data_IF_034188574949
#
_entry.id   IF_034188574949
#
_cell.length_a   1.000
_cell.length_b   1.000
_cell.length_c   1.000
_cell.angle_alpha   90.00
_cell.angle_beta   90.00
_cell.angle_gamma   90.00
#
_symmetry.space_group_name_H-M   'P 1'
#
loop_
_entity.id
_entity.type
_entity.pdbx_description
1 polymer ?
#
# COMPACT_ATOMS: atom_id res chain seq x y z
N UNK A 1 -1.65 -33.76 -9.98
CA UNK A 1 -1.65 -32.81 -10.76
C UNK A 1 -0.11 -32.46 -11.45
N UNK A 2 -0.48 -32.64 -12.71
CA UNK A 2 0.94 -33.04 -13.59
C UNK A 2 1.54 -31.62 -13.23
N UNK A 3 3.48 -31.89 -13.43
CA UNK A 3 4.22 -30.33 -13.34
C UNK A 3 4.15 -29.56 -14.44
N UNK A 4 3.64 -29.89 -15.47
CA UNK A 4 2.76 -28.91 -16.91
C UNK A 4 2.12 -28.26 -16.49
N UNK A 5 0.91 -28.61 -15.74
CA UNK A 5 -0.26 -28.20 -15.46
C UNK A 5 -0.05 -27.04 -14.29
N UNK A 6 0.96 -27.40 -13.12
CA UNK A 6 1.53 -26.34 -12.38
C UNK A 6 2.43 -24.76 -12.89
N UNK A 7 3.42 -25.30 -13.84
CA UNK A 7 3.93 -24.26 -14.52
C UNK A 7 2.96 -23.32 -15.77
N UNK A 8 2.02 -24.06 -16.51
CA UNK A 8 0.83 -23.53 -17.25
C UNK A 8 -0.06 -22.43 -16.44
N UNK A 9 -0.30 -23.15 -15.45
CA UNK A 9 -0.96 -22.37 -14.34
C UNK A 9 -0.34 -21.09 -13.35
N UNK A 10 1.22 -21.78 -13.11
CA UNK A 10 2.18 -20.29 -13.24
C UNK A 10 1.94 -19.44 -13.78
N UNK A 11 2.42 -19.35 -15.13
CA UNK A 11 2.11 -18.28 -15.90
C UNK A 11 0.91 -17.40 -16.28
N UNK A 12 -0.17 -18.14 -16.20
CA UNK A 12 -1.19 -17.60 -15.93
C UNK A 12 -1.43 -16.67 -15.05
N UNK A 13 -1.50 -17.12 -13.52
CA UNK A 13 -1.86 -16.46 -12.50
C UNK A 13 -0.56 -15.33 -12.32
N UNK A 14 0.53 -15.46 -12.85
CA UNK A 14 1.24 -14.24 -13.17
C UNK A 14 1.14 -13.42 -13.90
N UNK A 15 0.10 -13.82 -15.14
CA UNK A 15 -0.04 -12.79 -16.35
C UNK A 15 -1.16 -12.10 -15.27
N UNK A 16 -2.00 -12.83 -14.81
CA UNK A 16 -3.39 -11.78 -14.04
C UNK A 16 -2.85 -11.20 -13.07
N UNK A 17 -1.71 -11.69 -12.55
CA UNK A 17 -1.36 -10.43 -11.49
C UNK A 17 -0.44 -9.14 -11.94
N UNK A 18 0.18 -9.36 -13.12
CA UNK A 18 0.74 -8.59 -13.71
C UNK A 18 -0.51 -7.32 -14.22
N UNK A 19 -1.60 -8.08 -15.00
CA UNK A 19 -2.53 -7.15 -15.48
C UNK A 19 -3.48 -6.68 -13.95
N UNK A 20 -3.57 -6.89 -12.73
CA UNK A 20 -4.23 -6.57 -11.84
C UNK A 20 -3.06 -5.57 -11.42
N UNK A 21 -1.73 -5.07 -11.79
CA UNK A 21 -0.43 -4.48 -11.18
C UNK A 21 -1.07 -3.50 -12.40
N UNK A 22 -1.08 -3.57 -13.52
CA UNK A 22 -0.98 -2.25 -14.48
C UNK A 22 -2.55 -1.61 -14.05
N UNK A 23 -3.67 -2.45 -13.91
CA UNK A 23 -4.92 -1.90 -14.01
C UNK A 23 -4.86 -1.10 -12.86
N UNK A 24 -4.13 -1.67 -11.58
CA UNK A 24 -4.40 -0.82 -9.99
C UNK A 24 -3.13 0.55 -10.42
N UNK A 25 -2.06 0.26 -11.00
CA UNK A 25 -1.72 2.03 -11.55
C UNK A 25 -2.40 2.49 -12.12
N UNK A 26 -3.20 2.20 -13.10
CA UNK A 26 -3.79 2.64 -13.98
C UNK A 26 -4.91 4.00 -12.95
N UNK A 27 -5.67 2.99 -12.19
CA UNK A 27 -6.63 3.29 -11.16
C UNK A 27 -6.36 4.86 -10.46
N UNK A 28 -5.31 4.41 -9.38
CA UNK A 28 -4.28 5.26 -8.89
C UNK A 28 -3.97 6.36 -9.44
N UNK A 29 -3.80 6.43 -11.18
CA UNK A 29 -3.40 7.49 -11.87
C UNK A 29 -4.55 8.36 -12.01
N UNK A 30 -5.34 7.82 -12.56
CA UNK A 30 -6.63 8.45 -12.60
C UNK A 30 -7.45 8.86 -11.51
N UNK A 31 -7.07 8.43 -10.60
CA UNK A 31 -7.55 8.93 -9.35
C UNK A 31 -6.66 10.32 -8.84
N UNK A 32 -5.57 10.23 -9.22
CA UNK A 32 -4.43 11.30 -8.81
C UNK A 32 -4.90 12.94 -10.02
N UNK A 33 -5.33 12.31 -10.86
CA UNK A 33 -5.57 12.86 -12.01
C UNK A 33 -7.22 13.88 -11.84
N UNK A 34 -7.71 13.20 -11.43
CA UNK A 34 -9.29 14.07 -10.98
C UNK A 34 -9.09 15.02 -9.64
N UNK A 35 -7.77 14.07 -8.86
CA UNK A 35 -7.95 15.28 -7.51
C UNK A 35 -6.99 16.18 -7.77
N UNK A 36 -6.02 16.10 -9.07
CA UNK A 36 -5.43 17.42 -9.66
C UNK A 36 -6.28 18.82 -10.11
N UNK A 37 -7.28 17.75 -10.82
CA UNK A 37 -8.46 19.15 -11.68
C UNK A 37 -9.37 19.83 -11.04
N UNK A 38 -9.57 19.48 -9.79
CA UNK A 38 -10.74 19.72 -8.77
C UNK A 38 -10.27 20.24 -7.80
N UNK A 39 -8.75 20.18 -7.70
CA UNK A 39 -8.15 21.65 -6.95
C UNK A 39 -7.27 23.30 -7.62
N UNK A 40 -7.46 22.54 -8.78
CA UNK A 40 -6.60 24.10 -9.59
C UNK A 40 -7.31 25.41 -9.52
N UNK A 41 -8.07 25.75 -8.89
CA UNK A 41 -9.06 27.00 -8.17
C UNK A 41 -8.21 28.12 -6.84
N UNK A 42 -7.04 27.61 -6.62
CA UNK A 42 -6.28 28.71 -6.15
C UNK A 42 -4.56 28.64 -5.90
N UNK A 43 -3.92 29.07 -6.71
CA UNK A 43 -2.57 29.20 -6.81
C UNK A 43 -1.38 30.20 -6.18
N UNK A 44 -0.97 29.73 -4.76
CA UNK A 44 -0.13 30.04 -4.35
C UNK A 44 0.79 29.15 -4.01
N UNK A 45 2.54 28.78 -4.76
CA UNK A 45 3.66 28.12 -4.64
C UNK A 45 3.81 27.11 -3.57
N UNK A 46 3.58 27.49 -2.14
CA UNK A 46 3.25 26.77 -0.97
C UNK A 46 2.34 26.17 -1.08
N UNK A 47 0.77 26.84 -0.32
CA UNK A 47 0.04 26.08 -1.40
C UNK A 47 -0.24 24.66 -2.08
N UNK A 48 0.59 24.66 -3.11
CA UNK A 48 0.31 23.62 -4.38
C UNK A 48 1.64 22.12 -3.94
N UNK A 49 2.28 22.82 -2.94
CA UNK A 49 3.37 21.08 -2.34
C UNK A 49 2.54 21.07 -1.47
N UNK A 50 1.43 21.64 -0.66
CA UNK A 50 1.50 20.85 0.59
C UNK A 50 0.06 20.32 -0.03
N UNK A 51 -0.85 20.87 -0.55
CA UNK A 51 -1.99 19.80 -1.53
C UNK A 51 -1.51 18.84 -2.37
N UNK A 52 -0.34 18.67 -2.93
CA UNK A 52 0.74 17.59 -3.54
C UNK A 52 0.78 16.43 -2.76
N UNK A 53 0.96 16.82 -1.70
CA UNK A 53 1.81 16.05 -0.57
C UNK A 53 0.35 15.36 0.11
N UNK A 54 -0.73 16.11 0.40
CA UNK A 54 -1.87 15.78 0.85
C UNK A 54 -2.73 14.99 0.18
N UNK A 55 -2.69 14.97 -0.78
CA UNK A 55 -3.06 14.15 -2.13
C UNK A 55 -2.25 12.67 -2.14
N UNK A 56 -1.16 12.90 -1.75
CA UNK A 56 -0.09 11.26 -1.51
C UNK A 56 -0.72 10.35 -0.95
N UNK A 57 -0.62 10.95 0.83
CA UNK A 57 -0.95 10.48 1.90
C UNK A 57 -2.82 10.08 1.81
N UNK A 58 -2.98 10.97 1.22
CA UNK A 58 -4.88 10.42 1.24
C UNK A 58 -4.93 9.12 0.04
N UNK A 59 -4.80 8.86 -1.34
CA UNK A 59 -4.04 7.13 -1.88
C UNK A 59 -3.45 6.92 -1.05
N UNK A 60 -2.35 6.67 -0.92
CA UNK A 60 -1.22 5.97 0.90
C UNK A 60 -2.63 5.37 1.45
N UNK A 61 -3.52 5.91 2.15
CA UNK A 61 -4.26 5.89 3.45
C UNK A 61 -5.11 4.28 2.53
N UNK A 62 -5.94 5.07 0.90
CA UNK A 62 -7.18 4.37 0.49
C UNK A 62 -6.24 2.73 0.16
N UNK A 63 -5.17 2.83 -0.26
CA UNK A 63 -3.83 1.81 -0.58
C UNK A 63 -3.90 0.15 0.49
N UNK A 64 -3.82 1.44 1.61
CA UNK A 64 -3.36 0.64 2.44
C UNK A 64 -4.43 -0.11 3.25
N UNK A 65 -5.22 0.62 3.65
CA UNK A 65 -6.74 0.12 3.48
C UNK A 65 -7.24 -0.87 2.83
N UNK A 66 -7.42 -0.30 1.69
CA UNK A 66 -8.13 -1.78 0.53
C UNK A 66 -6.75 -3.10 0.82
N UNK A 67 -5.95 -2.95 0.54
CA UNK A 67 -4.86 -4.08 0.38
C UNK A 67 -4.58 -4.77 1.55
N UNK A 68 -4.55 -3.95 3.38
CA UNK A 68 -4.79 -4.92 4.47
C UNK A 68 -6.29 -5.61 4.90
N UNK A 69 -7.27 -5.29 4.37
CA UNK A 69 -8.55 -5.52 4.21
C UNK A 69 -8.67 -6.57 3.41
N UNK A 70 -8.50 -6.49 2.12
CA UNK A 70 -8.28 -7.79 1.57
C UNK A 70 -7.18 -9.04 1.60
N UNK A 71 -6.21 -8.30 2.54
CA UNK A 71 -5.18 -9.62 3.34
C UNK A 71 -6.00 -10.18 4.17
N UNK A 72 -6.78 -9.31 5.23
CA UNK A 72 -7.19 -10.06 6.34
C UNK A 72 -8.21 -10.77 5.86
N UNK A 73 -9.19 -10.39 5.27
CA UNK A 73 -10.30 -11.50 4.47
C UNK A 73 -9.67 -12.94 3.60
N UNK A 74 -8.82 -12.47 2.88
CA UNK A 74 -7.61 -14.23 2.36
C UNK A 74 -6.91 -14.70 3.46
N UNK A 75 -6.48 -14.57 4.42
CA UNK A 75 -6.27 -15.19 5.33
C UNK A 75 -7.41 -16.06 6.28
N UNK A 76 -8.29 -15.02 6.74
CA UNK A 76 -9.78 -15.74 7.24
C UNK A 76 -10.38 -16.62 6.10
N UNK A 77 -10.54 -16.62 4.92
CA UNK A 77 -11.01 -17.55 4.38
C UNK A 77 -10.33 -18.47 3.53
N UNK A 78 -8.91 -18.84 3.28
CA UNK A 78 -8.29 -19.78 3.07
C UNK A 78 -7.07 -19.93 4.63
N UNK A 79 -7.77 -20.66 5.84
CA UNK A 79 -7.15 -21.30 6.54
C UNK A 79 -5.66 -21.80 5.98
N UNK A 80 -5.83 -22.54 5.33
CA UNK A 80 -4.23 -23.26 4.43
C UNK A 80 -2.99 -22.12 4.04
N UNK A 81 -3.60 -21.10 3.67
CA UNK A 81 -2.61 -20.23 3.82
C UNK A 81 -1.75 -19.60 5.20
N UNK A 82 -2.49 -20.21 6.12
CA UNK A 82 -1.74 -19.70 7.70
C UNK A 82 -1.13 -21.46 8.20
N UNK A 83 -1.84 -22.16 7.85
CA UNK A 83 -1.73 -23.38 8.10
C UNK A 83 0.06 -24.04 7.35
N UNK A 84 0.00 -24.07 6.35
CA UNK A 84 1.54 -24.12 5.47
C UNK A 84 1.85 -22.44 4.82
N UNK A 85 2.23 -21.77 5.55
CA UNK A 85 2.72 -20.76 5.44
C UNK A 85 3.88 -20.40 4.20
N UNK A 86 4.44 -21.27 3.89
CA UNK A 86 6.20 -21.49 2.88
C UNK A 86 5.38 -21.87 1.85
N UNK A 87 4.48 -22.90 1.52
CA UNK A 87 4.53 -23.59 0.43
C UNK A 87 2.50 -23.21 -0.12
N UNK A 88 2.13 -23.24 0.72
CA UNK A 88 0.40 -22.61 0.00
C UNK A 88 -0.01 -21.39 0.06
N UNK A 89 -0.58 -21.80 -1.37
CA UNK A 89 -0.94 -19.94 -2.45
C UNK A 89 -2.44 -20.22 -2.41
N UNK A 90 -2.80 -18.70 -3.37
CA UNK A 90 -3.94 -18.81 -3.78
C UNK A 90 -4.36 -17.35 -4.33
N UNK A 91 -4.32 -17.77 -5.64
CA UNK A 91 -5.03 -17.04 -6.70
C UNK A 91 -5.51 -15.11 -6.52
N UNK A 92 -6.34 -15.33 -5.63
CA UNK A 92 -7.04 -14.12 -4.98
C UNK A 92 -5.74 -13.30 -3.90
N UNK A 93 -4.96 -13.96 -3.39
CA UNK A 93 -3.44 -13.14 -3.06
C UNK A 93 -2.82 -12.70 -3.80
N UNK A 94 -2.58 -13.33 -5.17
CA UNK A 94 -1.63 -12.77 -6.04
C UNK A 94 -2.75 -11.54 -6.92
N UNK A 95 -3.67 -11.61 -6.85
CA UNK A 95 -4.26 -10.32 -7.07
C UNK A 95 -4.22 -9.11 -5.86
N UNK A 96 -4.16 -9.38 -5.08
CA UNK A 96 -4.06 -8.55 -3.69
C UNK A 96 -2.29 -8.00 -4.14
N UNK A 97 -1.66 -9.14 -4.03
CA UNK A 97 -0.39 -8.70 -4.10
C UNK A 97 -0.09 -7.70 -5.79
N UNK A 98 -0.68 -7.71 -6.52
CA UNK A 98 -1.17 -7.50 -8.16
C UNK A 98 -1.45 -5.82 -7.53
N UNK A 99 -2.21 -5.56 -6.70
CA UNK A 99 -3.11 -4.21 -6.54
C UNK A 99 -2.08 -3.42 -5.61
N UNK A 100 -1.46 -4.14 -4.98
CA UNK A 100 -0.38 -3.25 -4.23
C UNK A 100 0.64 -2.89 -4.75
N UNK A 101 1.45 -3.91 -5.96
CA UNK A 101 2.34 -3.13 -6.61
C UNK A 101 2.36 -2.80 -7.57
N UNK A 102 1.35 -2.49 -8.22
CA UNK A 102 0.41 -1.86 -8.96
C UNK A 102 0.46 0.36 -8.19
N UNK A 103 0.34 0.09 -7.00
CA UNK A 103 0.34 1.05 -5.72
C UNK A 103 1.49 1.71 -5.80
N UNK A 104 2.70 0.76 -5.06
CA UNK A 104 3.89 0.98 -5.19
C UNK A 104 4.97 1.96 -6.06
N UNK A 105 4.04 1.36 -7.17
CA UNK A 105 4.99 1.86 -8.46
C UNK A 105 4.47 3.45 -8.89
N UNK A 106 2.85 3.62 -8.46
CA UNK A 106 2.72 4.59 -8.66
C UNK A 106 3.02 6.02 -7.62
N UNK A 107 2.97 5.33 -6.09
CA UNK A 107 3.60 6.04 -5.23
C UNK A 107 5.16 6.24 -5.40
N UNK A 108 6.00 5.39 -6.43
CA UNK A 108 7.53 5.98 -6.26
C UNK A 108 7.56 6.90 -7.50
N UNK A 109 6.80 6.96 -8.31
CA UNK A 109 6.47 7.89 -9.81
C UNK A 109 6.31 9.04 -9.54
N UNK A 110 5.34 9.20 -8.38
CA UNK A 110 4.89 10.90 -7.93
C UNK A 110 5.67 10.92 -7.13
N UNK A 111 6.42 10.34 -6.32
CA UNK A 111 7.36 11.02 -5.63
C UNK A 111 8.51 11.57 -6.43
N UNK A 112 8.74 10.59 -7.02
CA UNK A 112 10.03 10.87 -8.55
C UNK A 112 9.39 12.91 -8.67
N UNK A 113 8.45 12.28 -9.24
CA UNK A 113 8.35 13.97 -10.01
C UNK A 113 8.11 15.06 -9.13
N UNK A 114 7.92 14.59 -7.87
CA UNK A 114 7.39 15.71 -6.97
C UNK A 114 8.46 16.59 -6.06
N UNK A 115 9.70 16.35 -6.51
CA UNK A 115 10.98 16.55 -6.12
C UNK A 115 11.54 15.74 -4.49
N UNK A 116 12.68 14.93 -5.12
CA UNK A 116 13.15 14.20 -3.93
C UNK A 116 13.69 14.92 -2.47
N UNK A 117 13.52 14.77 -2.03
CA UNK A 117 14.35 15.17 -0.49
C UNK A 117 14.85 13.74 0.46
N UNK A 118 15.70 13.92 1.26
CA UNK A 118 16.02 12.96 1.80
C UNK A 118 14.79 12.20 2.79
N UNK A 119 13.70 12.45 3.00
CA UNK A 119 12.67 12.13 3.64
C UNK A 119 11.89 11.51 2.97
N UNK A 120 11.77 11.47 1.39
CA UNK A 120 10.67 10.95 0.32
C UNK A 120 12.33 9.49 0.22
N UNK A 121 13.65 9.76 -0.34
CA UNK A 121 14.29 8.47 -0.68
C UNK A 121 14.07 7.58 0.49
N UNK A 122 13.85 7.75 1.68
CA UNK A 122 13.58 6.62 3.04
C UNK A 122 12.06 5.67 2.38
N UNK A 123 11.17 6.30 1.89
CA UNK A 123 10.29 5.73 1.79
C UNK A 123 10.51 5.00 0.45
N UNK A 124 10.82 5.58 -0.43
CA UNK A 124 10.38 5.03 -1.87
C UNK A 124 11.66 4.14 -1.50
N UNK A 125 12.71 4.05 -1.17
CA UNK A 125 13.72 2.85 -0.79
C UNK A 125 13.21 1.69 -0.05
N UNK A 126 12.23 1.60 1.06
CA UNK A 126 11.36 1.03 1.45
C UNK A 126 10.46 0.45 0.60
N UNK A 127 9.91 1.26 -0.59
CA UNK A 127 8.44 0.60 -1.54
C UNK A 127 9.41 0.03 -3.06
N UNK A 128 10.76 -0.14 -2.71
CA UNK A 128 11.60 -0.53 -3.71
C UNK A 128 11.79 -2.17 -2.96
N UNK A 129 11.79 -2.26 -1.86
CA UNK A 129 12.58 -3.36 -1.02
C UNK A 129 10.93 -4.42 -1.07
N UNK A 130 10.04 -3.92 -1.02
CA UNK A 130 8.48 -4.03 -0.79
C UNK A 130 8.40 -5.00 -2.11
N UNK A 131 8.27 -4.19 -3.14
CA UNK A 131 8.75 -4.79 -5.01
C UNK A 131 9.17 -5.42 -4.69
N UNK A 132 10.46 -5.83 -4.37
CA UNK A 132 11.34 -6.51 -4.40
C UNK A 132 11.16 -8.20 -4.06
N UNK A 133 10.25 -7.70 -2.60
CA UNK A 133 9.62 -8.83 -1.94
C UNK A 133 8.81 -9.50 -2.62
N UNK A 134 7.73 -8.74 -3.06
CA UNK A 134 6.81 -9.32 -4.24
C UNK A 134 7.08 -10.08 -5.70
N UNK A 135 8.08 -9.21 -5.83
CA UNK A 135 8.49 -10.07 -7.31
C UNK A 135 8.93 -11.06 -7.04
N UNK A 136 9.63 -11.80 -5.81
CA UNK A 136 10.30 -12.72 -5.54
C UNK A 136 9.43 -13.95 -5.31
N UNK A 137 7.93 -13.34 -4.61
CA UNK A 137 7.06 -14.19 -3.74
C UNK A 137 6.53 -14.61 -5.17
N UNK A 138 6.16 -13.71 -6.10
CA UNK A 138 4.92 -14.15 -6.93
C UNK A 138 5.92 -14.95 -8.34
N UNK A 139 7.45 -14.80 -8.20
CA UNK A 139 8.01 -15.65 -9.20
C UNK A 139 8.23 -16.93 -8.50
N UNK A 140 8.83 -17.32 -7.82
CA UNK A 140 8.83 -18.59 -6.73
C UNK A 140 7.69 -19.32 -6.48
N UNK A 141 6.39 -18.71 -6.05
CA UNK A 141 5.38 -19.19 -5.44
C UNK A 141 5.10 -19.50 -3.98
N UNK A 142 6.03 -19.15 -3.35
CA UNK A 142 6.66 -19.24 -2.24
C UNK A 142 6.21 -18.23 -1.26
N UNK A 143 5.85 -18.32 -0.06
CA UNK A 143 5.85 -16.92 0.97
C UNK A 143 4.80 -16.34 0.97
N UNK A 144 3.93 -16.50 -0.05
CA UNK A 144 2.64 -15.91 -0.15
C UNK A 144 2.01 -15.62 0.64
N UNK A 145 1.85 -16.03 2.12
CA UNK A 145 1.32 -15.80 3.30
C UNK A 145 1.91 -14.58 4.02
N UNK A 146 3.00 -14.69 3.86
CA UNK A 146 4.04 -13.42 4.72
C UNK A 146 4.16 -12.20 3.94
N UNK A 147 3.87 -12.37 2.71
CA UNK A 147 3.49 -11.01 1.64
C UNK A 147 2.41 -10.58 2.32
N UNK A 148 1.23 -11.23 2.33
CA UNK A 148 -0.07 -11.13 2.79
C UNK A 148 -0.39 -10.20 4.26
N UNK A 149 0.63 -10.79 5.66
CA UNK A 149 0.98 -10.62 6.35
C UNK A 149 1.63 -9.00 6.38
N UNK A 150 2.86 -8.75 5.48
CA UNK A 150 3.53 -7.58 5.31
C UNK A 150 2.48 -6.51 4.67
N UNK A 151 1.32 -6.39 4.02
CA UNK A 151 0.38 -5.63 3.41
C UNK A 151 -0.58 -5.59 4.64
N UNK A 152 -0.74 -6.57 5.20
CA UNK A 152 -1.59 -6.42 7.03
C UNK A 152 -0.43 -5.17 7.87
N UNK A 153 0.44 -5.53 7.60
CA UNK A 153 1.58 -4.76 8.83
C UNK A 153 1.43 -2.83 7.98
N UNK A 154 1.17 -2.83 6.86
CA UNK A 154 1.24 -1.36 6.89
C UNK A 154 -0.37 -0.63 6.88
N UNK A 155 -1.07 -1.26 7.56
CA UNK A 155 -2.62 -0.56 7.92
C UNK A 155 -2.25 -0.21 9.32
N UNK A 156 -0.71 -0.73 9.76
CA UNK A 156 -0.49 -0.07 10.49
C UNK A 156 0.17 1.21 10.44
N UNK A 157 0.86 1.65 9.05
CA UNK A 157 1.67 2.56 9.07
C UNK A 157 0.50 3.77 8.29
N UNK A 158 -0.62 3.40 8.40
CA UNK A 158 -2.29 3.88 8.12
C UNK A 158 -1.95 5.04 9.15
N UNK A 159 -1.87 5.29 10.33
CA UNK A 159 -2.26 6.05 11.50
C UNK A 159 -1.01 6.77 11.03
N UNK A 160 0.22 6.53 11.03
CA UNK A 160 1.29 8.01 10.53
C UNK A 160 1.16 8.59 9.83
N UNK A 161 0.29 7.77 8.49
CA UNK A 161 -0.08 8.58 7.26
C UNK A 161 -0.80 9.90 7.52
N UNK A 162 -1.82 8.97 8.46
CA UNK A 162 -3.28 10.02 8.89
C UNK A 162 -2.83 11.17 9.61
N UNK A 163 -1.96 11.00 11.06
CA UNK A 163 -1.13 11.91 11.36
C UNK A 163 -0.55 13.05 10.32
N UNK A 164 0.66 12.54 9.77
CA UNK A 164 1.19 13.64 8.74
C UNK A 164 0.35 14.27 7.94
N UNK A 165 -1.30 13.76 7.59
CA UNK A 165 -2.23 14.49 6.84
C UNK A 165 -2.50 15.70 8.12
N UNK A 166 -3.13 15.35 9.06
CA UNK A 166 -3.34 16.12 10.19
C UNK A 166 -2.58 17.13 10.38
N UNK A 167 -0.85 16.95 10.79
CA UNK A 167 -0.70 18.00 10.66
C UNK A 167 -0.11 18.83 9.91
N UNK A 168 -0.37 18.31 8.08
CA UNK A 168 -0.56 19.02 6.91
C UNK A 168 -1.39 19.91 6.86
N UNK A 169 -2.86 19.58 7.16
CA UNK A 169 -3.91 20.39 6.25
C UNK A 169 -3.78 21.57 8.01
N UNK A 170 -2.98 21.58 9.18
CA UNK A 170 -3.04 22.57 9.94
C UNK A 170 -4.40 22.52 11.20
N UNK A 171 -5.16 21.66 11.04
CA UNK A 171 -5.99 20.93 11.85
C UNK A 171 -5.79 21.40 13.40
N UNK A 172 -6.80 22.17 14.15
CA UNK A 172 -6.67 22.57 15.47
C UNK A 172 -6.56 21.27 16.09
N UNK A 173 -5.73 21.14 17.30
CA UNK A 173 -5.51 20.17 17.84
C UNK A 173 -6.78 19.81 18.83
N UNK A 174 -7.62 20.76 18.68
CA UNK A 174 -9.24 20.54 19.42
C UNK A 174 -10.01 19.30 18.99
N UNK A 175 -9.65 19.06 17.81
CA UNK A 175 -10.65 18.30 16.92
C UNK A 175 -10.51 17.43 17.18
N UNK A 176 -11.72 16.47 17.33
CA UNK A 176 -12.06 15.09 17.75
C UNK A 176 -11.30 14.04 17.00
N UNK A 177 -10.99 14.25 15.34
CA UNK A 177 -10.42 13.39 14.77
C UNK A 177 -8.75 13.79 15.07
N UNK A 178 -7.87 14.69 15.80
CA UNK A 178 -7.04 14.54 15.71
C UNK A 178 -6.83 13.85 17.02
N UNK A 179 -7.73 13.83 18.60
CA UNK A 179 -7.71 13.24 19.67
C UNK A 179 -7.85 11.85 19.44
N UNK A 180 -8.51 11.26 18.65
CA UNK A 180 -8.78 9.81 18.24
C UNK A 180 -7.63 9.32 17.42
N UNK A 181 -6.74 9.68 16.50
CA UNK A 181 -5.72 9.40 16.34
C UNK A 181 -4.03 9.51 16.60
N UNK A 182 -4.70 10.48 18.04
CA UNK A 182 -3.52 10.87 18.99
C UNK A 182 -3.55 9.59 20.03
N UNK A 183 -4.89 9.08 20.19
CA UNK A 183 -4.76 7.81 21.30
C UNK A 183 -4.51 6.68 20.39
N UNK A 184 -4.98 6.30 19.49
CA UNK A 184 -4.52 5.26 18.09
C UNK A 184 -2.90 5.08 18.13
N UNK A 185 -2.31 6.07 18.27
CA UNK A 185 -0.70 6.14 18.13
C UNK A 185 -0.06 6.09 19.78
N UNK A 186 -0.87 6.06 20.32
CA UNK A 186 -0.22 5.68 22.18
C UNK A 186 -0.25 4.48 22.33
N UNK A 187 -1.15 3.52 22.13
CA UNK A 187 -1.39 2.31 22.10
C UNK A 187 -0.28 1.40 21.82
N UNK A 188 0.93 1.96 20.65
CA UNK A 188 1.59 1.47 20.10
C UNK A 188 2.51 1.55 21.10
N UNK A 189 2.79 2.09 21.48
CA UNK A 189 3.88 2.99 22.30
C UNK A 189 4.03 2.94 23.91
N UNK A 190 3.28 1.96 24.35
CA UNK A 190 2.85 1.31 25.49
C UNK A 190 3.43 -0.49 25.56
N UNK A 191 3.62 -0.73 24.49
CA UNK A 191 4.00 -2.41 24.39
C UNK A 191 5.43 -2.39 23.73
N UNK A 192 6.42 -1.68 23.99
CA UNK A 192 7.59 -1.95 23.44
C UNK A 192 8.31 -1.52 24.64
N UNK A 193 8.32 -1.60 25.92
CA UNK A 193 8.58 -1.26 27.33
C UNK A 193 8.10 -2.10 28.55
N UNK A 194 7.99 -4.06 27.50
CA UNK A 194 7.90 -4.32 29.14
C UNK A 194 8.39 -5.82 27.90
#
# INVERSE_FOLDING_TARGET
MTLYGRVLNADIDLSNSHATSVSAFLLFYMIDYVLQTCQSSNKTTRNTYLFIRLRNYSISIIHAFISGLSSLICLIAYPDLVGNVIDSENVFAYHILGFATGYFVHDIYHNICGGVGLRSLEIILHHITVLTCFYVVSWYRILVCYALFGLLMELNSIFLHARKLMILLNTDPESLTYRLNAIANISKSSRFLL
#
